data_IF_893283497964
#
_entry.id   IF_893283497964
#
_cell.length_a   1.000
_cell.length_b   1.000
_cell.length_c   1.000
_cell.angle_alpha   90.00
_cell.angle_beta   90.00
_cell.angle_gamma   90.00
#
_symmetry.space_group_name_H-M   'P 1'
#
loop_
_entity.id
_entity.type
_entity.pdbx_description
1 polymer ?
#
# COMPACT_ATOMS: atom_id res chain seq x y z
N UNK A 1 -3.79 10.27 46.00
CA UNK A 1 -5.41 8.89 46.71
C UNK A 1 -4.92 7.91 46.04
N UNK A 2 -4.94 6.48 46.94
CA UNK A 2 -4.89 5.25 46.68
C UNK A 2 -5.86 5.04 45.64
N UNK A 3 -6.02 4.03 44.70
CA UNK A 3 -6.33 4.03 43.04
C UNK A 3 -7.83 2.54 43.95
N UNK A 4 -8.71 3.27 43.78
CA UNK A 4 -10.05 2.13 44.39
C UNK A 4 -10.00 1.34 43.40
N UNK A 5 -10.21 0.40 43.74
CA UNK A 5 -10.43 -0.59 42.68
C UNK A 5 -11.62 -0.04 41.47
N UNK A 6 -11.64 -0.83 40.23
CA UNK A 6 -13.19 -0.38 39.44
C UNK A 6 -14.29 -0.80 39.79
N UNK A 7 -15.29 -0.02 39.95
CA UNK A 7 -16.69 -0.55 40.60
C UNK A 7 -16.99 -1.34 38.89
N UNK A 8 -16.91 -1.08 37.83
CA UNK A 8 -17.33 -1.72 36.40
C UNK A 8 -15.60 -2.70 35.79
N UNK A 9 -16.16 -3.79 35.53
CA UNK A 9 -14.88 -4.68 34.63
C UNK A 9 -15.51 -4.67 33.21
N UNK A 10 -13.90 -3.64 32.94
CA UNK A 10 -14.01 -3.36 31.49
C UNK A 10 -12.81 -4.54 30.95
N UNK A 11 -12.97 -5.81 30.39
CA UNK A 11 -12.19 -6.56 29.87
C UNK A 11 -11.65 -5.88 28.28
N UNK A 12 -10.70 -6.28 28.15
CA UNK A 12 -10.15 -6.03 26.71
C UNK A 12 -10.25 -6.71 25.61
N UNK A 13 -10.49 -6.07 24.41
CA UNK A 13 -10.30 -7.17 23.35
C UNK A 13 -9.38 -7.64 22.86
N UNK A 14 -8.85 -8.67 22.13
CA UNK A 14 -7.76 -8.92 21.80
C UNK A 14 -6.80 -8.71 20.83
N UNK A 15 -5.76 -7.62 20.76
CA UNK A 15 -5.12 -7.44 20.27
C UNK A 15 -5.30 -5.78 20.35
N UNK A 16 -6.41 -5.56 21.15
CA UNK A 16 -6.71 -3.80 20.68
C UNK A 16 -5.90 -2.82 21.51
N UNK A 17 -5.85 -1.67 21.25
CA UNK A 17 -4.92 -0.71 21.52
C UNK A 17 -4.89 -0.61 22.93
N UNK A 18 -4.28 0.22 23.67
CA UNK A 18 -3.95 0.92 24.94
C UNK A 18 -5.04 1.91 24.90
N UNK A 19 -5.06 2.57 23.83
CA UNK A 19 -5.88 3.77 24.04
C UNK A 19 -7.21 3.87 23.82
N UNK A 20 -7.11 2.49 22.53
CA UNK A 20 -8.99 2.04 22.56
C UNK A 20 -9.73 1.71 23.91
N UNK A 21 -8.81 0.95 24.62
CA UNK A 21 -9.02 0.00 25.93
C UNK A 21 -9.87 1.46 26.92
N UNK A 22 -8.36 2.35 27.12
CA UNK A 22 -8.82 3.70 27.71
C UNK A 22 -10.31 4.59 27.50
N UNK A 23 -10.38 4.51 25.90
CA UNK A 23 -11.28 4.95 25.85
C UNK A 23 -13.20 4.29 25.48
N UNK A 24 -12.21 3.31 25.80
CA UNK A 24 -14.23 2.06 26.25
C UNK A 24 -14.19 2.01 27.87
N UNK A 25 -13.21 2.35 28.41
CA UNK A 25 -13.52 2.46 29.87
C UNK A 25 -14.02 3.60 30.44
N UNK A 26 -13.51 4.69 29.61
CA UNK A 26 -13.95 6.02 30.28
C UNK A 26 -15.39 6.10 29.95
N UNK A 27 -16.38 5.34 28.57
CA UNK A 27 -17.63 4.91 28.05
C UNK A 27 -18.28 4.08 29.20
N UNK A 28 -17.32 3.18 29.66
CA UNK A 28 -18.12 2.16 30.84
C UNK A 28 -18.84 3.20 31.87
N UNK A 29 -18.13 3.89 32.37
CA UNK A 29 -17.95 5.08 33.25
C UNK A 29 -19.03 6.33 33.25
N UNK A 30 -19.51 6.46 31.69
CA UNK A 30 -20.10 7.28 31.41
C UNK A 30 -19.36 8.61 31.57
N UNK A 31 -17.92 8.43 31.34
CA UNK A 31 -17.10 9.83 30.95
C UNK A 31 -16.01 9.80 30.02
N UNK A 32 -15.77 11.11 29.56
CA UNK A 32 -15.18 11.49 28.25
C UNK A 32 -13.94 11.03 28.27
N UNK A 33 -13.56 10.66 27.59
CA UNK A 33 -11.94 9.84 27.22
C UNK A 33 -10.53 10.59 27.95
N UNK A 34 -10.98 12.57 27.88
CA UNK A 34 -10.07 13.47 28.67
C UNK A 34 -10.45 13.34 30.06
N UNK A 35 -11.11 12.83 30.48
CA UNK A 35 -11.26 12.92 32.31
C UNK A 35 -10.82 12.11 32.69
N UNK A 36 -10.88 10.42 32.13
CA UNK A 36 -9.67 9.70 32.40
C UNK A 36 -8.73 9.27 32.14
N UNK A 37 -7.66 10.38 30.98
CA UNK A 37 -6.73 10.38 30.77
C UNK A 37 -6.27 11.43 31.83
N UNK A 38 -6.74 11.88 32.54
CA UNK A 38 -6.57 12.75 34.10
C UNK A 38 -5.52 12.30 34.88
N UNK A 39 -5.66 11.22 35.00
CA UNK A 39 -5.37 9.95 36.02
C UNK A 39 -3.58 9.72 35.88
N UNK A 40 -3.25 10.16 34.29
CA UNK A 40 -1.68 9.67 33.91
C UNK A 40 -0.74 11.23 34.02
N UNK A 41 0.32 11.01 34.15
CA UNK A 41 1.02 12.33 33.69
C UNK A 41 1.28 12.45 32.27
N UNK A 42 1.41 12.40 31.55
CA UNK A 42 1.57 13.04 30.26
C UNK A 42 2.96 13.73 29.83
N UNK A 43 3.61 12.65 28.91
CA UNK A 43 5.07 13.39 28.88
C UNK A 43 5.22 13.72 27.40
N UNK A 44 3.87 13.98 26.66
CA UNK A 44 3.99 14.08 25.39
C UNK A 44 2.46 13.90 24.76
N UNK A 45 2.09 15.35 23.46
CA UNK A 45 0.68 15.70 23.10
C UNK A 45 0.55 13.93 22.24
N UNK A 46 -1.07 13.36 21.91
CA UNK A 46 -1.28 12.57 21.02
C UNK A 46 -1.06 13.47 19.22
N UNK A 47 -0.13 12.26 18.60
CA UNK A 47 0.12 12.08 17.12
C UNK A 47 -1.17 12.77 16.78
N UNK A 48 -0.92 13.72 15.72
CA UNK A 48 -2.35 14.55 14.91
C UNK A 48 -2.29 14.05 13.34
N UNK A 49 -3.06 14.12 12.88
CA UNK A 49 -3.33 14.83 11.70
C UNK A 49 -2.80 16.01 10.63
N UNK A 50 -2.37 16.49 9.94
CA UNK A 50 -2.02 17.68 9.19
C UNK A 50 -3.28 18.43 9.10
N UNK A 51 -4.40 17.57 9.10
CA UNK A 51 -5.50 18.55 9.32
C UNK A 51 -6.15 18.87 10.78
N UNK A 52 -5.63 18.53 11.83
CA UNK A 52 -6.04 18.38 13.37
C UNK A 52 -6.53 17.49 13.66
N UNK A 53 -6.55 17.28 15.31
CA UNK A 53 -7.33 16.23 15.84
C UNK A 53 -5.86 15.05 15.58
N UNK A 54 -6.37 13.82 16.59
CA UNK A 54 -6.03 13.09 17.07
C UNK A 54 -5.62 11.40 16.35
N UNK A 55 -4.64 11.06 15.63
CA UNK A 55 -5.04 9.81 15.00
C UNK A 55 -5.46 8.85 15.69
N UNK A 56 -6.55 8.43 14.78
CA UNK A 56 -6.62 7.09 15.20
C UNK A 56 -6.25 5.49 15.30
N UNK A 57 -4.97 5.84 15.05
CA UNK A 57 -4.08 4.59 15.43
C UNK A 57 -2.93 5.21 16.46
N UNK A 58 -3.32 6.37 17.35
CA UNK A 58 -2.60 6.45 18.83
C UNK A 58 -2.81 5.53 19.39
N UNK A 59 -1.36 5.24 19.69
CA UNK A 59 -1.16 4.55 21.19
C UNK A 59 -0.74 5.20 22.22
N UNK A 60 -1.05 4.56 23.05
CA UNK A 60 -0.49 4.51 25.01
C UNK A 60 0.33 4.06 25.65
N UNK A 61 1.87 4.29 25.53
CA UNK A 61 2.64 3.67 26.41
C UNK A 61 2.62 3.85 27.82
N UNK A 62 2.06 3.04 28.94
CA UNK A 62 2.11 3.08 30.14
C UNK A 62 2.86 2.54 31.16
N UNK A 63 3.80 3.51 32.06
CA UNK A 63 4.83 2.82 32.57
C UNK A 63 4.39 1.86 34.00
N UNK A 64 4.82 1.46 34.56
CA UNK A 64 4.60 -0.12 35.52
C UNK A 64 3.42 0.93 36.35
N UNK A 65 3.55 1.56 37.09
CA UNK A 65 2.80 2.11 37.71
C UNK A 65 1.63 2.68 37.32
N UNK A 66 1.76 3.06 36.16
CA UNK A 66 0.41 3.53 35.12
C UNK A 66 -0.33 2.05 35.15
N UNK A 67 0.01 1.19 34.06
CA UNK A 67 -0.66 -0.31 34.11
C UNK A 67 -1.31 -0.37 35.37
N UNK A 68 -0.60 -0.88 36.50
CA UNK A 68 -1.34 -1.11 37.53
C UNK A 68 -2.35 0.04 37.75
N UNK A 69 -2.69 0.95 37.15
CA UNK A 69 -3.75 2.08 37.68
C UNK A 69 -4.91 1.01 36.53
N UNK A 70 -4.11 1.08 35.11
CA UNK A 70 -5.26 1.01 34.26
C UNK A 70 -6.02 -0.27 35.02
N UNK A 71 -4.94 -1.64 35.04
CA UNK A 71 -5.47 -2.57 35.52
C UNK A 71 -6.46 -2.60 36.64
N UNK A 72 -6.16 -1.67 38.04
CA UNK A 72 -7.21 -1.54 38.57
C UNK A 72 -8.38 -0.32 38.39
N UNK A 73 -8.68 0.29 37.43
CA UNK A 73 -9.72 0.98 37.24
C UNK A 73 -10.79 -0.04 35.48
N UNK A 74 -9.90 -0.78 35.13
CA UNK A 74 -10.90 -1.86 34.24
C UNK A 74 -11.08 -3.28 35.50
N UNK A 75 -10.69 -3.17 36.66
CA UNK A 75 -11.23 -4.67 37.04
C UNK A 75 -10.83 -5.68 36.41
N UNK A 76 -9.38 -5.59 36.05
CA UNK A 76 -9.19 -6.76 35.68
C UNK A 76 -7.43 -6.94 36.40
N UNK A 77 -7.13 -8.51 36.14
CA UNK A 77 -5.68 -8.67 36.67
C UNK A 77 -4.74 -7.98 35.63
N UNK A 78 -3.47 -7.52 35.86
CA UNK A 78 -2.77 -7.01 34.92
C UNK A 78 -2.30 -7.74 33.73
N UNK A 79 -2.16 -9.63 34.31
CA UNK A 79 -1.83 -11.19 33.25
C UNK A 79 -2.97 -10.82 31.94
N UNK A 80 -4.53 -10.38 32.21
CA UNK A 80 -5.29 -10.01 31.28
C UNK A 80 -5.04 -9.63 30.19
N UNK A 81 -4.46 -8.47 30.95
CA UNK A 81 -4.20 -7.20 29.70
C UNK A 81 -2.82 -7.67 29.24
N UNK A 82 -1.77 -7.79 29.72
CA UNK A 82 -0.79 -8.45 28.97
C UNK A 82 -0.84 -9.27 28.15
N UNK A 83 -2.00 -10.30 28.08
CA UNK A 83 -2.06 -11.24 26.87
C UNK A 83 -2.98 -10.86 25.85
N UNK A 84 -3.91 -9.69 25.88
CA UNK A 84 -4.59 -9.17 25.28
C UNK A 84 -4.35 -7.65 24.56
N UNK A 85 -3.34 -6.87 25.43
CA UNK A 85 -2.71 -5.94 24.70
C UNK A 85 -1.56 -6.16 24.34
N UNK A 86 -1.15 -5.92 22.69
CA UNK A 86 0.39 -6.00 22.47
C UNK A 86 1.43 -5.18 22.56
N UNK A 87 0.78 -4.13 23.25
CA UNK A 87 1.87 -2.80 23.40
C UNK A 87 2.12 -2.66 25.21
N UNK A 88 1.25 -3.53 25.79
CA UNK A 88 1.51 -3.70 27.44
C UNK A 88 2.79 -3.65 27.80
N UNK A 89 3.52 -4.43 27.64
CA UNK A 89 5.03 -4.83 28.10
C UNK A 89 5.78 -3.62 27.07
N UNK A 90 5.56 -2.76 26.31
CA UNK A 90 6.63 -2.22 25.64
C UNK A 90 7.09 -0.78 26.39
N UNK A 91 8.34 -0.68 26.77
CA UNK A 91 8.87 0.48 27.10
C UNK A 91 9.31 1.88 26.77
N UNK A 92 9.04 2.75 26.73
CA UNK A 92 9.58 3.95 26.17
C UNK A 92 10.47 4.93 26.99
N UNK A 93 11.40 5.63 26.18
CA UNK A 93 12.66 6.63 26.87
C UNK A 93 12.39 7.39 27.58
N UNK A 94 11.28 8.12 27.05
CA UNK A 94 10.29 8.88 27.75
C UNK A 94 9.69 9.00 29.17
N UNK A 95 9.54 7.45 29.48
CA UNK A 95 9.03 6.91 30.40
C UNK A 95 9.71 6.69 32.01
N UNK A 96 10.94 6.44 31.42
CA UNK A 96 12.15 6.16 32.44
C UNK A 96 12.63 7.25 33.20
N UNK A 97 12.43 8.55 32.90
CA UNK A 97 12.79 9.63 33.33
C UNK A 97 11.91 10.28 34.70
N UNK A 98 11.15 9.33 34.78
CA UNK A 98 10.05 10.27 36.13
C UNK A 98 10.30 9.46 37.74
N UNK A 99 9.92 10.15 38.42
CA UNK A 99 10.42 9.90 39.80
C UNK A 99 9.39 8.72 40.11
N UNK A 100 10.42 7.67 41.07
CA UNK A 100 9.66 6.51 40.82
C UNK A 100 8.18 6.30 41.78
N UNK A 101 7.28 6.01 41.18
CA UNK A 101 5.31 6.02 42.19
C UNK A 101 4.70 6.57 41.46
N UNK A 102 4.91 7.54 40.78
CA UNK A 102 4.06 8.00 39.67
C UNK A 102 3.12 7.73 38.02
N UNK A 103 1.74 7.33 38.25
CA UNK A 103 0.94 6.84 37.18
C UNK A 103 1.70 7.93 35.86
N UNK A 104 2.41 7.25 34.97
CA UNK A 104 2.66 8.58 33.79
C UNK A 104 2.94 7.57 32.37
N UNK A 105 2.10 8.39 31.17
CA UNK A 105 1.79 7.83 29.81
C UNK A 105 2.63 8.63 28.47
N UNK A 106 3.04 8.18 27.54
CA UNK A 106 3.69 8.51 26.58
C UNK A 106 2.70 8.14 25.30
N UNK A 107 1.93 9.01 24.65
CA UNK A 107 1.55 8.76 23.17
C UNK A 107 2.80 8.26 22.12
N UNK A 108 2.17 7.49 21.52
CA UNK A 108 2.97 7.01 19.88
C UNK A 108 2.13 6.53 19.02
N UNK A 109 2.85 6.52 17.73
CA UNK A 109 2.05 5.84 16.72
C UNK A 109 1.98 4.21 16.82
N UNK A 110 0.55 3.80 16.69
CA UNK A 110 0.69 2.31 17.23
C UNK A 110 1.91 1.27 16.19
N UNK A 111 1.16 2.10 14.58
CA UNK A 111 2.52 1.49 13.53
C UNK A 111 3.69 1.19 14.19
N UNK A 112 4.13 2.02 15.13
CA UNK A 112 5.90 1.70 15.18
C UNK A 112 5.91 1.31 16.88
N UNK A 113 4.95 1.00 17.55
CA UNK A 113 5.16 0.17 18.40
C UNK A 113 5.07 -1.50 18.48
N UNK A 114 3.91 -1.73 18.14
CA UNK A 114 3.58 -3.53 17.84
C UNK A 114 3.13 -3.95 16.44
N UNK A 115 3.22 -2.81 15.44
CA UNK A 115 2.68 -3.40 14.45
C UNK A 115 1.17 -2.75 13.75
N UNK A 116 0.89 -3.11 12.67
CA UNK A 116 0.23 -2.51 11.26
C UNK A 116 -1.19 -2.09 12.78
N UNK A 117 -1.98 -1.15 12.42
CA UNK A 117 -3.27 -0.85 13.37
C UNK A 117 -4.33 -0.79 12.31
N UNK A 118 -5.28 -1.73 12.64
CA UNK A 118 -6.98 -1.41 12.14
C UNK A 118 -8.18 -0.66 13.06
N UNK A 119 -9.13 -0.45 12.28
CA UNK A 119 -10.50 -0.43 12.78
C UNK A 119 -10.79 -1.86 13.38
N UNK A 120 -11.42 -1.79 14.53
CA UNK A 120 -12.07 -3.30 14.67
C UNK A 120 -13.76 -3.63 14.57
N UNK A 121 -14.03 -4.96 13.93
CA UNK A 121 -15.62 -4.60 13.48
C UNK A 121 -16.46 -4.25 14.59
N UNK A 122 -17.10 -2.69 14.77
CA UNK A 122 -17.83 -2.60 15.65
C UNK A 122 -19.02 -3.25 16.01
N UNK A 123 -19.29 -4.54 14.86
CA UNK A 123 -20.58 -5.79 15.45
C UNK A 123 -19.93 -7.03 16.33
N UNK A 124 -18.73 -7.08 16.04
CA UNK A 124 -18.02 -7.95 17.04
C UNK A 124 -17.59 -7.84 18.53
N UNK A 125 -17.48 -6.22 18.27
CA UNK A 125 -17.50 -5.12 19.77
C UNK A 125 -18.46 -5.36 20.84
N UNK A 126 -19.79 -4.83 19.97
CA UNK A 126 -21.13 -4.96 20.25
C UNK A 126 -21.19 -6.37 21.07
N UNK A 127 -21.29 -7.48 20.61
CA UNK A 127 -21.44 -8.41 20.72
C UNK A 127 -21.38 -8.78 22.04
N UNK A 128 -19.66 -8.74 22.26
CA UNK A 128 -19.05 -8.78 23.60
C UNK A 128 -18.96 -8.09 24.62
N UNK A 129 -18.94 -6.34 24.69
CA UNK A 129 -19.56 -5.66 24.99
C UNK A 129 -20.89 -4.85 25.79
N UNK A 130 -21.81 -5.17 24.51
CA UNK A 130 -22.76 -4.49 24.99
C UNK A 130 -23.18 -3.44 23.73
N UNK A 131 -22.30 -2.60 23.67
CA UNK A 131 -22.49 -1.68 22.66
C UNK A 131 -21.37 -1.45 21.85
N UNK A 132 -22.01 -0.69 20.50
CA UNK A 132 -21.54 -0.83 19.08
C UNK A 132 -20.12 0.44 19.78
N UNK A 133 -19.33 0.56 19.98
CA UNK A 133 -18.38 1.06 20.00
C UNK A 133 -17.29 1.10 18.96
N UNK A 134 -16.26 2.41 18.62
CA UNK A 134 -15.34 2.06 17.70
C UNK A 134 -14.07 1.67 18.62
N UNK A 135 -13.46 0.45 18.04
CA UNK A 135 -12.41 -0.55 18.91
C UNK A 135 -11.32 -0.09 17.85
N UNK A 136 -10.28 -0.05 18.38
CA UNK A 136 -8.93 0.09 17.57
C UNK A 136 -8.17 -1.36 17.61
N UNK A 137 -7.46 -1.56 17.47
CA UNK A 137 -6.43 -3.19 17.22
C UNK A 137 -5.22 -3.24 16.47
N UNK A 138 -4.40 -3.84 16.88
CA UNK A 138 -3.50 -4.31 16.41
C UNK A 138 -4.09 -5.67 15.20
N UNK A 139 -3.68 -5.63 14.32
CA UNK A 139 -4.30 -6.27 13.04
C UNK A 139 -3.49 -6.37 11.86
N UNK A 140 -2.35 -7.54 11.43
CA UNK A 140 -1.98 -7.25 10.36
C UNK A 140 -2.92 -7.60 8.92
N UNK A 141 -2.39 -6.99 8.23
CA UNK A 141 -3.11 -6.77 6.18
C UNK A 141 -3.83 -8.08 6.20
N UNK A 142 -3.48 -9.15 6.25
CA UNK A 142 -3.98 -10.78 6.41
C UNK A 142 -4.80 -11.06 6.64
N UNK A 143 -4.73 -9.99 8.06
CA UNK A 143 -6.69 -11.04 9.06
C UNK A 143 -7.53 -9.77 8.79
N UNK A 144 -7.36 -8.64 7.98
CA UNK A 144 -8.62 -7.86 8.51
C UNK A 144 -9.89 -8.02 8.07
N UNK A 145 -10.50 -8.97 7.14
CA UNK A 145 -11.73 -9.52 7.16
C UNK A 145 -12.39 -9.70 8.27
N UNK A 146 -13.16 -9.30 8.97
CA UNK A 146 -14.34 -9.89 9.41
C UNK A 146 -15.41 -10.94 9.00
N UNK A 147 -15.42 -11.97 8.86
CA UNK A 147 -15.51 -13.23 8.08
C UNK A 147 -17.26 -13.25 8.73
N UNK A 148 -17.35 -12.95 9.48
CA UNK A 148 -18.62 -13.26 10.43
C UNK A 148 -19.52 -12.17 10.28
N UNK A 149 -19.22 -10.86 9.49
CA UNK A 149 -19.86 -9.61 9.14
C UNK A 149 -19.82 -9.54 8.35
N UNK A 150 -19.02 -9.98 7.08
CA UNK A 150 -18.40 -9.66 6.12
C UNK A 150 -18.10 -8.08 5.79
N UNK A 151 -17.11 -7.87 6.44
CA UNK A 151 -16.47 -6.70 6.75
C UNK A 151 -14.86 -6.51 6.01
N UNK A 152 -14.41 -5.99 6.04
CA UNK A 152 -12.77 -5.21 5.48
C UNK A 152 -12.91 -4.79 6.69
N UNK A 153 -11.87 -4.69 7.39
CA UNK A 153 -11.34 -3.38 8.10
C UNK A 153 -10.40 -2.71 8.23
N UNK A 154 -10.50 -1.51 7.61
CA UNK A 154 -9.32 -0.28 6.77
C UNK A 154 -8.45 0.34 8.07
N UNK A 155 -7.37 0.35 7.68
CA UNK A 155 -5.86 1.04 8.57
C UNK A 155 -6.82 2.10 9.17
N UNK A 156 -6.29 2.04 10.59
CA UNK A 156 -6.39 3.41 11.67
C UNK A 156 -5.75 4.22 11.53
N UNK A 157 -4.50 4.21 10.51
CA UNK A 157 -3.38 5.14 10.09
C UNK A 157 -4.02 6.33 9.12
N UNK A 158 -4.85 6.29 8.27
CA UNK A 158 -5.33 7.05 7.24
C UNK A 158 -6.35 8.05 8.03
N UNK A 159 -6.25 9.06 7.61
CA UNK A 159 -7.36 10.23 7.86
C UNK A 159 -8.25 10.18 6.72
N UNK A 160 -9.45 8.92 7.25
CA UNK A 160 -10.14 8.85 6.34
C UNK A 160 -11.66 8.37 7.28
N UNK A 161 -12.87 8.82 6.85
CA UNK A 161 -14.06 8.34 7.68
C UNK A 161 -14.49 6.96 8.26
N UNK A 162 -13.96 5.91 6.80
CA UNK A 162 -14.37 4.87 6.61
C UNK A 162 -13.87 4.03 7.62
N UNK A 163 -14.89 3.41 8.53
CA UNK A 163 -13.75 2.18 9.34
C UNK A 163 -13.75 0.64 8.44
N UNK A 164 -14.89 0.80 7.51
CA UNK A 164 -14.66 -0.99 7.07
C UNK A 164 -15.41 -0.86 5.67
N UNK A 165 -14.79 -1.52 4.55
CA UNK A 165 -15.91 -2.11 3.60
C UNK A 165 -16.43 -2.83 3.39
N UNK A 166 -17.56 -3.07 2.95
CA UNK A 166 -18.62 -3.91 2.67
C UNK A 166 -17.79 -5.17 1.96
N UNK A 167 -18.24 -6.23 2.11
CA UNK A 167 -17.65 -7.97 1.77
C UNK A 167 -18.89 -8.70 1.38
N UNK A 168 -20.09 -8.24 1.26
CA UNK A 168 -21.31 -9.21 1.07
C UNK A 168 -21.09 -9.36 -0.47
N UNK A 169 -20.83 -8.74 -1.20
CA UNK A 169 -20.97 -9.19 -2.49
C UNK A 169 -19.65 -9.66 -3.42
N UNK A 170 -18.59 -9.93 -2.41
CA UNK A 170 -17.14 -10.51 -2.56
C UNK A 170 -17.12 -11.58 -1.72
N UNK A 171 -17.84 -13.01 -2.15
CA UNK A 171 -17.26 -14.23 -1.66
C UNK A 171 -15.53 -14.67 -1.37
N UNK A 172 -15.14 -14.62 -2.76
CA UNK A 172 -13.60 -14.58 -3.00
C UNK A 172 -12.66 -14.09 -1.92
N UNK A 173 -13.19 -12.90 -1.68
CA UNK A 173 -12.25 -12.15 -0.28
C UNK A 173 -12.78 -13.40 1.14
N UNK A 174 -13.92 -13.23 1.19
CA UNK A 174 -13.93 -14.23 2.46
C UNK A 174 -13.32 -15.75 2.37
N UNK A 175 -13.39 -16.36 1.09
CA UNK A 175 -12.62 -17.22 0.95
C UNK A 175 -11.33 -16.99 0.79
N UNK A 176 -10.80 -16.26 0.36
CA UNK A 176 -9.18 -15.66 0.50
C UNK A 176 -8.75 -15.66 1.84
N UNK A 177 -9.62 -15.08 2.71
CA UNK A 177 -9.11 -15.35 3.88
C UNK A 177 -9.20 -16.62 5.15
N UNK A 178 -9.96 -17.70 4.23
CA UNK A 178 -10.04 -18.93 5.20
C UNK A 178 -8.75 -19.55 4.17
N UNK A 179 -8.57 -19.57 2.69
CA UNK A 179 -7.06 -20.36 2.27
C UNK A 179 -5.61 -19.46 2.97
N UNK A 180 -6.12 -18.46 3.60
CA UNK A 180 -4.59 -17.80 4.20
C UNK A 180 -4.11 -18.63 5.43
N UNK A 181 -5.23 -18.98 5.87
CA UNK A 181 -4.25 -19.84 7.38
C UNK A 181 -3.74 -20.90 6.51
N UNK A 182 -4.03 -21.49 5.76
CA UNK A 182 -3.26 -22.85 4.78
C UNK A 182 -2.11 -22.57 4.33
N UNK A 183 -2.02 -21.47 3.74
CA UNK A 183 -0.80 -20.94 3.30
C UNK A 183 0.02 -20.49 4.04
N UNK A 184 -0.06 -19.83 5.14
CA UNK A 184 0.36 -19.06 6.74
C UNK A 184 1.12 -20.48 6.95
N UNK A 185 0.58 -21.75 7.25
CA UNK A 185 0.66 -23.18 7.61
C UNK A 185 1.91 -23.90 7.52
N UNK A 186 1.76 -23.48 5.57
CA UNK A 186 2.50 -24.34 4.78
C UNK A 186 4.35 -22.71 4.36
N UNK A 187 3.98 -21.81 4.88
CA UNK A 187 5.02 -21.28 4.71
C UNK A 187 6.04 -21.39 6.31
N UNK A 188 5.72 -21.76 7.14
CA UNK A 188 6.32 -22.07 8.27
C UNK A 188 6.50 -23.50 8.21
N UNK A 189 6.31 -24.52 7.68
CA UNK A 189 6.49 -25.85 7.05
C UNK A 189 7.61 -25.44 5.85
N UNK A 190 7.74 -24.63 5.52
CA UNK A 190 8.95 -24.45 4.43
C UNK A 190 10.08 -23.98 4.66
N UNK A 191 9.64 -23.47 6.27
CA UNK A 191 11.12 -22.54 7.07
C UNK A 191 10.77 -21.18 5.97
N UNK A 192 9.76 -20.31 6.13
CA UNK A 192 9.47 -18.74 5.76
C UNK A 192 8.27 -18.49 7.02
N UNK A 193 8.79 -16.86 7.64
CA UNK A 193 8.16 -16.85 8.01
C UNK A 193 6.60 -15.67 7.12
N UNK A 194 5.15 -16.26 7.70
CA UNK A 194 4.37 -16.17 6.62
C UNK A 194 4.02 -14.63 6.31
N UNK A 195 4.30 -13.93 7.56
CA UNK A 195 4.25 -12.30 7.28
C UNK A 195 5.13 -11.96 5.94
N UNK A 196 6.35 -12.18 6.03
CA UNK A 196 7.51 -11.79 5.12
C UNK A 196 6.77 -12.79 3.71
N UNK A 197 6.14 -13.85 3.71
CA UNK A 197 5.94 -14.09 2.35
C UNK A 197 4.64 -13.48 1.84
N UNK A 198 3.75 -13.23 2.72
CA UNK A 198 2.50 -11.77 2.65
C UNK A 198 3.11 -10.68 1.78
N UNK A 199 3.89 -10.45 2.81
CA UNK A 199 4.90 -9.11 2.06
C UNK A 199 5.33 -9.09 0.76
N UNK A 200 5.73 -9.67 0.29
CA UNK A 200 6.01 -10.14 -0.77
C UNK A 200 5.02 -10.47 -1.94
N UNK A 201 4.41 -10.87 -1.33
CA UNK A 201 3.18 -11.33 -2.66
C UNK A 201 2.09 -10.32 -2.91
N UNK A 202 2.37 -9.41 -1.77
CA UNK A 202 1.54 -8.28 -1.11
C UNK A 202 1.77 -6.94 -2.63
N UNK A 203 3.37 -6.83 -2.08
CA UNK A 203 4.00 -6.06 -3.14
C UNK A 203 4.18 -6.50 -4.77
N UNK A 204 4.09 -7.77 -5.02
CA UNK A 204 3.71 -8.22 -6.21
C UNK A 204 2.60 -7.97 -7.01
N UNK A 205 1.32 -8.40 -5.78
CA UNK A 205 0.00 -7.42 -6.75
C UNK A 205 -0.24 -6.41 -6.30
N UNK A 206 0.56 -5.31 -5.66
CA UNK A 206 0.01 -4.46 -5.79
C UNK A 206 0.53 -3.23 -6.94
N UNK A 207 1.76 -3.88 -7.27
CA UNK A 207 2.48 -3.01 -8.69
C UNK A 207 1.47 -3.90 -9.60
N UNK A 208 0.81 -4.75 -9.89
CA UNK A 208 0.57 -5.20 -10.41
C UNK A 208 -1.36 -4.17 -10.82
N UNK A 209 -1.53 -3.67 -9.70
CA UNK A 209 -2.36 -3.03 -9.31
C UNK A 209 -2.56 -1.64 -10.16
N UNK A 210 -0.96 -1.23 -9.79
CA UNK A 210 -1.17 0.39 -10.56
C UNK A 210 -1.31 -0.21 -12.29
N UNK A 211 -0.66 -0.80 -12.49
CA UNK A 211 -0.71 -1.24 -14.22
C UNK A 211 -1.86 -1.63 -14.22
N UNK A 212 -2.77 -2.55 -13.73
CA UNK A 212 -4.01 -3.11 -14.34
C UNK A 212 -4.86 -2.03 -14.91
N UNK A 213 -5.00 -0.43 -14.31
CA UNK A 213 -6.07 0.54 -15.27
C UNK A 213 -5.79 0.75 -16.53
N UNK A 214 -4.60 -0.17 -17.07
CA UNK A 214 -4.02 0.15 -18.66
C UNK A 214 -4.34 -1.01 -19.63
N UNK A 215 -4.77 -2.29 -18.63
CA UNK A 215 -5.02 -3.82 -19.42
C UNK A 215 -6.25 -4.15 -19.60
N UNK A 216 -6.57 -4.17 -20.95
CA UNK A 216 -7.96 -4.37 -21.45
C UNK A 216 -8.98 -5.42 -21.21
N UNK A 217 -8.09 -6.16 -20.42
CA UNK A 217 -8.54 -7.99 -20.29
C UNK A 217 -8.93 -7.65 -19.35
N UNK A 218 -8.64 -6.87 -17.76
CA UNK A 218 -8.55 -6.52 -16.71
C UNK A 218 -9.83 -6.36 -15.79
N UNK A 219 -11.20 -7.46 -15.83
CA UNK A 219 -12.43 -6.70 -15.85
C UNK A 219 -12.81 -7.54 -14.34
N UNK A 220 -12.50 -8.17 -13.54
CA UNK A 220 -12.42 -8.54 -12.39
C UNK A 220 -12.19 -7.43 -11.23
N UNK A 221 -10.79 -6.40 -11.01
CA UNK A 221 -10.50 -5.93 -10.36
C UNK A 221 -11.47 -4.60 -10.45
N UNK A 222 -11.54 -4.02 -11.29
CA UNK A 222 -12.75 -2.62 -11.65
C UNK A 222 -13.88 -3.38 -10.88
N UNK A 223 -14.80 -4.44 -11.07
CA UNK A 223 -16.02 -4.94 -10.69
C UNK A 223 -16.07 -4.85 -9.14
N UNK A 224 -14.76 -5.87 -8.59
CA UNK A 224 -14.77 -5.62 -7.26
C UNK A 224 -14.71 -4.28 -6.46
N UNK A 225 -13.84 -3.39 -6.94
CA UNK A 225 -13.47 -1.81 -6.57
C UNK A 225 -15.26 -0.87 -6.62
N UNK A 226 -16.53 -1.66 -7.72
CA UNK A 226 -17.32 -0.85 -7.52
C UNK A 226 -18.01 -1.47 -6.70
N UNK A 227 -18.11 -2.69 -6.68
CA UNK A 227 -18.42 -2.91 -4.95
C UNK A 227 -18.39 -2.52 -3.91
N UNK A 228 -17.27 -2.74 -3.78
CA UNK A 228 -16.51 -2.21 -2.25
C UNK A 228 -17.01 -0.77 -2.23
N UNK A 229 -17.45 -0.12 -3.10
CA UNK A 229 -17.73 1.57 -2.98
C UNK A 229 -19.24 1.66 -3.14
N UNK A 230 -19.94 0.09 -3.06
CA UNK A 230 -21.35 0.53 -2.64
C UNK A 230 -22.24 0.46 -4.34
N UNK A 231 -21.27 0.25 -5.47
CA UNK A 231 -21.96 0.05 -6.30
C UNK A 231 -21.10 0.97 -7.40
N UNK A 232 -20.55 1.77 -6.99
CA UNK A 232 -20.17 3.19 -7.94
C UNK A 232 -19.53 4.07 -7.66
N UNK A 233 -17.97 3.76 -7.83
CA UNK A 233 -17.11 4.06 -7.59
C UNK A 233 -16.55 5.63 -8.30
N UNK A 234 -17.00 5.59 -9.51
CA UNK A 234 -16.91 6.52 -10.58
C UNK A 234 -16.93 8.27 -10.09
N UNK A 235 -17.53 8.59 -8.97
CA UNK A 235 -17.55 9.95 -8.38
C UNK A 235 -16.08 10.36 -7.59
N UNK A 236 -15.45 9.32 -7.32
CA UNK A 236 -13.84 9.34 -6.63
C UNK A 236 -13.27 8.25 -6.76
N UNK A 237 -12.91 7.50 -7.67
CA UNK A 237 -12.43 6.70 -8.31
C UNK A 237 -10.91 6.59 -7.73
N UNK A 238 -10.26 7.38 -7.95
CA UNK A 238 -8.56 7.74 -7.63
C UNK A 238 -8.72 7.20 -5.91
N UNK A 239 -9.28 7.95 -5.30
CA UNK A 239 -9.66 7.48 -4.36
C UNK A 239 -10.04 6.52 -3.64
N UNK A 240 -11.17 5.50 -4.30
CA UNK A 240 -11.55 4.21 -4.07
C UNK A 240 -10.43 3.36 -4.25
N UNK A 241 -9.70 3.42 -5.40
CA UNK A 241 -8.21 2.50 -5.69
C UNK A 241 -7.16 2.63 -4.83
N UNK A 242 -7.28 3.56 -3.86
CA UNK A 242 -5.85 3.36 -2.69
C UNK A 242 -6.96 3.12 -1.59
N UNK A 243 -8.28 3.48 -0.70
CA UNK A 243 -9.14 2.83 -0.15
C UNK A 243 -9.54 1.41 -0.01
N UNK A 244 -9.66 0.93 -1.11
CA UNK A 244 -10.23 -0.55 -1.60
C UNK A 244 -8.91 -1.48 -1.90
N UNK A 245 -8.17 -1.23 -2.22
CA UNK A 245 -6.75 -1.59 -3.22
C UNK A 245 -6.46 -3.11 -2.05
N UNK A 246 -6.34 -3.17 -0.68
CA UNK A 246 -5.98 -3.98 -0.27
C UNK A 246 -7.26 -5.46 0.03
N UNK A 247 -8.71 -4.93 -0.28
CA UNK A 247 -9.43 -5.81 -0.21
C UNK A 247 -9.95 -6.30 -1.12
N UNK A 248 -9.64 -5.72 -2.85
CA UNK A 248 -9.80 -6.02 -3.75
C UNK A 248 -8.96 -6.95 -4.48
N UNK A 249 -7.49 -6.86 -3.77
CA UNK A 249 -6.30 -7.78 -4.65
C UNK A 249 -6.12 -8.48 -3.72
N UNK A 250 -6.59 -8.90 -2.60
CA UNK A 250 -6.64 -9.46 -1.03
C UNK A 250 -6.25 -11.05 -1.65
N UNK A 251 -7.67 -12.06 -2.38
CA UNK A 251 -7.42 -13.00 -3.30
C UNK A 251 -6.74 -13.11 -4.07
N UNK A 252 -6.32 -12.21 -4.77
CA UNK A 252 -4.49 -12.63 -5.79
C UNK A 252 -3.64 -12.75 -4.82
N UNK A 253 -3.39 -11.58 -3.73
CA UNK A 253 -2.14 -11.82 -2.97
C UNK A 253 -2.13 -13.39 -2.59
N UNK A 254 -3.09 -13.82 -1.68
CA UNK A 254 -3.04 -15.51 -1.45
C UNK A 254 -2.91 -16.04 -2.59
N UNK A 255 -3.27 -15.92 -3.73
CA UNK A 255 -2.94 -16.82 -4.59
C UNK A 255 -1.80 -17.28 -5.30
N UNK A 256 -1.13 -15.87 -4.84
CA UNK A 256 0.48 -15.22 -5.33
C UNK A 256 1.53 -16.00 -4.60
N UNK A 257 0.94 -15.95 -2.69
CA UNK A 257 1.77 -16.53 -2.04
C UNK A 257 1.70 -18.29 -1.93
N UNK A 258 0.27 -18.21 -2.11
CA UNK A 258 0.25 -19.80 -2.18
C UNK A 258 0.98 -20.83 -3.59
N UNK A 259 1.19 -20.11 -5.00
CA UNK A 259 2.24 -20.36 -5.54
C UNK A 259 3.93 -19.89 -5.63
N UNK A 260 4.06 -19.06 -4.90
CA UNK A 260 5.20 -18.75 -4.58
C UNK A 260 6.09 -20.01 -3.37
N UNK A 261 5.54 -20.32 -2.54
CA UNK A 261 5.53 -21.22 -1.86
C UNK A 261 5.83 -22.82 -2.07
N UNK A 262 4.81 -23.31 -3.67
CA UNK A 262 5.09 -24.40 -4.41
C UNK A 262 6.54 -24.95 -4.79
N UNK A 263 7.39 -25.95 -4.40
CA UNK A 263 8.50 -26.38 -5.14
C UNK A 263 8.36 -25.92 -6.38
N UNK A 264 7.23 -26.72 -6.69
CA UNK A 264 6.96 -26.56 -8.47
C UNK A 264 7.18 -25.25 -9.17
N UNK A 265 6.67 -24.31 -8.98
CA UNK A 265 6.76 -22.61 -9.34
C UNK A 265 8.24 -22.48 -9.22
N UNK A 266 9.27 -22.87 -8.05
CA UNK A 266 10.70 -22.40 -7.92
C UNK A 266 11.46 -23.51 -9.10
N UNK A 267 11.12 -24.76 -9.45
CA UNK A 267 11.50 -25.46 -10.61
C UNK A 267 10.89 -24.82 -12.24
N UNK A 268 10.00 -23.96 -12.02
CA UNK A 268 10.08 -23.38 -13.47
C UNK A 268 10.77 -21.94 -13.57
N UNK A 269 10.78 -21.66 -12.57
CA UNK A 269 11.86 -20.43 -12.35
C UNK A 269 12.68 -20.57 -12.73
N UNK A 270 13.62 -21.82 -12.30
CA UNK A 270 14.81 -22.19 -12.39
C UNK A 270 15.33 -22.84 -13.74
N UNK A 271 14.05 -23.39 -14.20
CA UNK A 271 14.21 -23.96 -15.46
C UNK A 271 13.95 -22.91 -16.69
N UNK A 272 13.15 -22.11 -16.23
CA UNK A 272 13.31 -20.19 -17.38
C UNK A 272 14.67 -19.64 -17.71
N UNK A 273 15.20 -19.66 -16.42
CA UNK A 273 16.77 -19.29 -16.39
C UNK A 273 17.66 -19.65 -17.40
N UNK A 274 17.30 -20.90 -17.99
CA UNK A 274 18.56 -21.64 -18.55
C UNK A 274 19.13 -22.87 -17.07
N UNK A 275 18.78 -22.87 -16.42
CA UNK A 275 19.22 -23.74 -15.25
C UNK A 275 20.72 -23.35 -14.92
N UNK A 276 21.74 -24.46 -15.72
CA UNK A 276 23.31 -24.08 -15.04
C UNK A 276 23.93 -23.39 -16.57
N UNK A 277 22.99 -22.76 -17.45
CA UNK A 277 23.71 -22.09 -18.27
C UNK A 277 22.61 -20.86 -18.45
N UNK A 278 23.00 -19.74 -17.83
CA UNK A 278 22.52 -18.44 -17.76
C UNK A 278 21.29 -18.12 -18.89
N UNK A 279 20.26 -17.58 -18.84
CA UNK A 279 19.85 -17.05 -20.00
C UNK A 279 19.02 -16.17 -19.66
N UNK A 280 18.78 -14.60 -20.08
CA UNK A 280 17.45 -13.94 -19.75
C UNK A 280 16.03 -14.55 -19.37
N UNK A 281 15.46 -14.56 -18.74
CA UNK A 281 14.06 -14.93 -18.95
C UNK A 281 12.91 -14.29 -19.74
N UNK A 282 12.64 -15.40 -20.35
CA UNK A 282 11.65 -15.06 -21.44
C UNK A 282 10.74 -14.30 -21.17
N UNK A 283 10.02 -13.69 -22.12
CA UNK A 283 8.48 -12.85 -21.86
C UNK A 283 7.50 -14.25 -21.71
N UNK A 284 8.00 -15.31 -21.97
CA UNK A 284 6.44 -16.49 -22.15
C UNK A 284 6.84 -17.67 -21.21
N UNK A 285 7.68 -17.11 -19.99
CA UNK A 285 8.33 -18.26 -19.55
C UNK A 285 7.41 -18.99 -18.63
N UNK A 286 7.56 -20.61 -18.91
CA UNK A 286 6.77 -21.27 -18.26
C UNK A 286 6.26 -20.85 -16.47
N UNK A 287 6.96 -20.40 -16.18
CA UNK A 287 6.33 -19.86 -14.56
C UNK A 287 5.65 -18.52 -14.39
N UNK A 288 6.04 -18.10 -15.57
CA UNK A 288 4.88 -16.42 -15.25
C UNK A 288 3.46 -17.00 -16.10
N UNK A 289 3.68 -18.10 -17.37
CA UNK A 289 1.99 -18.90 -17.79
C UNK A 289 1.61 -19.79 -16.36
N UNK A 290 2.02 -19.91 -15.99
CA UNK A 290 1.66 -21.20 -14.63
C UNK A 290 1.14 -20.13 -13.55
N UNK A 291 1.81 -18.91 -13.27
CA UNK A 291 1.67 -17.69 -12.55
C UNK A 291 0.11 -17.65 -12.90
N UNK A 292 -0.10 -17.17 -14.03
CA UNK A 292 -0.94 -16.19 -14.55
C UNK A 292 -2.57 -17.43 -14.05
N UNK A 293 -2.30 -18.55 -14.49
CA UNK A 293 -3.05 -19.81 -14.14
C UNK A 293 -3.58 -19.71 -12.90
N UNK A 294 -2.63 -19.76 -11.60
CA UNK A 294 -2.72 -20.03 -10.31
C UNK A 294 -3.36 -19.03 -9.96
N UNK A 295 -3.51 -17.54 -10.53
CA UNK A 295 -4.32 -16.20 -9.92
C UNK A 295 -5.60 -16.47 -11.18
N UNK A 296 -5.80 -17.63 -11.86
CA UNK A 296 -7.15 -17.29 -12.67
C UNK A 296 -7.49 -16.46 -13.73
N UNK A 297 -5.95 -16.11 -14.25
CA UNK A 297 -5.68 -14.98 -15.43
C UNK A 297 -4.61 -15.51 -15.88
N UNK A 298 -4.87 -16.06 -16.82
CA UNK A 298 -3.67 -16.65 -18.16
C UNK A 298 -2.92 -15.60 -18.38
N UNK A 299 -3.97 -14.60 -18.80
CA UNK A 299 -3.26 -13.76 -19.75
C UNK A 299 -2.10 -12.69 -19.04
N UNK A 300 -2.19 -12.70 -17.62
CA UNK A 300 -1.45 -11.80 -16.80
C UNK A 300 0.12 -12.50 -16.99
N UNK A 301 0.31 -13.47 -17.16
CA UNK A 301 1.53 -13.98 -16.85
C UNK A 301 2.44 -13.68 -17.88
N UNK A 302 2.26 -13.28 -19.31
CA UNK A 302 3.36 -12.31 -20.22
C UNK A 302 3.43 -10.65 -19.58
N UNK A 303 2.18 -10.55 -18.97
CA UNK A 303 2.68 -8.92 -18.21
C UNK A 303 3.50 -8.89 -17.11
N UNK A 304 3.31 -9.63 -16.21
CA UNK A 304 3.87 -10.21 -15.33
C UNK A 304 5.37 -10.39 -15.63
N UNK A 305 5.88 -11.00 -16.33
CA UNK A 305 6.98 -11.25 -17.30
C UNK A 305 7.79 -9.75 -17.55
N UNK A 306 7.17 -8.81 -18.33
CA UNK A 306 7.78 -7.61 -18.44
C UNK A 306 8.30 -7.02 -17.45
N UNK A 307 7.68 -7.25 -16.33
CA UNK A 307 8.15 -6.24 -14.79
C UNK A 307 9.49 -6.50 -14.58
N UNK A 308 10.51 -5.93 -14.92
CA UNK A 308 11.49 -5.77 -14.94
C UNK A 308 12.32 -5.55 -13.55
N UNK A 309 12.98 -6.06 -12.48
CA UNK A 309 12.94 -5.25 -11.67
C UNK A 309 12.65 -5.12 -10.16
N UNK A 310 10.87 -6.16 -10.48
CA UNK A 310 9.64 -5.83 -9.53
C UNK A 310 10.11 -6.99 -8.50
N UNK A 311 9.37 -7.50 -7.40
CA UNK A 311 9.20 -8.07 -6.23
C UNK A 311 9.90 -9.60 -7.11
N UNK A 312 8.22 -9.61 -7.70
CA UNK A 312 8.75 -11.20 -8.19
C UNK A 312 9.94 -11.35 -8.97
N UNK A 313 10.36 -10.79 -9.91
CA UNK A 313 11.54 -10.70 -10.26
C UNK A 313 12.95 -11.10 -9.58
N UNK A 314 12.87 -10.15 -8.27
CA UNK A 314 13.73 -10.51 -6.76
C UNK A 314 13.66 -12.36 -6.68
N UNK A 315 12.62 -12.50 -6.46
CA UNK A 315 12.14 -13.61 -5.78
C UNK A 315 13.01 -15.00 -6.87
N UNK A 316 12.38 -14.49 -8.18
CA UNK A 316 13.09 -15.67 -9.13
C UNK A 316 15.00 -16.03 -9.10
N UNK A 317 15.09 -14.46 -9.16
CA UNK A 317 16.44 -14.17 -8.85
C UNK A 317 17.00 -14.80 -7.58
N UNK A 318 16.72 -14.84 -6.47
CA UNK A 318 17.01 -15.75 -5.42
C UNK A 318 17.21 -16.73 -5.73
N UNK A 319 16.13 -17.40 -5.96
CA UNK A 319 16.06 -18.85 -6.22
C UNK A 319 16.85 -19.28 -7.26
N UNK A 320 16.85 -18.84 -7.77
CA UNK A 320 18.48 -19.10 -9.53
C UNK A 320 19.62 -19.32 -8.46
N UNK A 321 19.85 -18.28 -7.49
CA UNK A 321 21.31 -17.94 -7.14
C UNK A 321 21.69 -18.40 -5.89
N UNK A 322 20.35 -19.58 -5.01
CA UNK A 322 20.75 -20.39 -4.38
C UNK A 322 20.76 -21.96 -5.09
N UNK A 323 20.24 -22.03 -6.16
CA UNK A 323 20.29 -23.16 -6.79
C UNK A 323 21.93 -23.58 -7.68
N UNK A 324 22.24 -22.82 -7.70
CA UNK A 324 23.33 -22.56 -8.27
C UNK A 324 24.23 -22.25 -7.24
N UNK A 325 24.62 -22.48 -6.32
CA UNK A 325 25.57 -22.03 -5.06
C UNK A 325 26.56 -20.82 -5.69
N UNK A 326 25.56 -19.94 -6.15
CA UNK A 326 26.51 -18.69 -6.04
C UNK A 326 26.06 -17.80 -4.81
N UNK A 327 25.20 -18.22 -4.23
CA UNK A 327 25.02 -17.36 -2.49
C UNK A 327 26.41 -17.60 -1.88
N UNK A 328 26.38 -15.83 -1.82
CA UNK A 328 27.66 -15.34 -1.14
C UNK A 328 26.96 -16.14 0.97
N UNK A 329 27.94 -15.27 1.64
CA UNK A 329 27.25 -15.63 2.70
C UNK A 329 26.40 -15.22 3.09
N UNK A 330 25.17 -15.70 4.06
CA UNK A 330 23.62 -15.27 4.32
C UNK A 330 23.69 -14.29 4.42
N UNK A 331 22.61 -13.13 3.90
CA UNK A 331 22.17 -11.57 3.74
C UNK A 331 21.02 -11.48 2.75
N UNK A 332 21.02 -10.46 2.75
CA UNK A 332 19.96 -9.87 1.93
C UNK A 332 19.65 -10.33 0.31
N UNK A 333 20.54 -10.51 -0.16
CA UNK A 333 20.72 -10.95 -1.52
C UNK A 333 20.56 -12.70 -1.69
N UNK A 334 20.40 -13.11 -0.61
CA UNK A 334 20.18 -14.77 -0.81
C UNK A 334 18.56 -15.38 -0.50
N UNK A 335 17.90 -14.39 0.40
CA UNK A 335 16.53 -14.60 0.42
C UNK A 335 15.57 -13.98 -0.42
N UNK A 336 15.55 -15.33 -0.64
CA UNK A 336 13.62 -15.09 -1.34
C UNK A 336 12.77 -14.54 -1.08
N UNK A 337 12.50 -14.20 0.34
CA UNK A 337 11.52 -13.48 0.79
C UNK A 337 11.83 -12.09 1.49
N UNK A 338 12.86 -11.62 1.07
CA UNK A 338 13.14 -10.68 1.02
C UNK A 338 12.72 -9.10 0.34
N UNK A 339 12.28 -8.65 0.76
CA UNK A 339 11.72 -7.07 -0.04
C UNK A 339 12.94 -5.84 0.31
N UNK A 340 12.85 -6.10 -1.08
CA UNK A 340 13.70 -4.58 -0.59
C UNK A 340 12.48 -3.22 -0.52
N UNK A 341 13.55 -2.56 0.42
CA UNK A 341 11.84 -0.82 0.81
C UNK A 341 11.92 -0.13 -0.56
N UNK A 342 12.50 -0.17 -2.06
CA UNK A 342 11.85 0.53 -3.21
C UNK A 342 10.54 0.00 -3.56
N UNK A 343 10.66 -1.89 -3.48
CA UNK A 343 9.74 -2.58 -3.74
C UNK A 343 7.94 -2.43 -2.64
N UNK A 344 8.32 -1.79 -1.76
CA UNK A 344 7.48 -1.95 -0.65
C UNK A 344 6.24 -0.61 -1.09
N UNK A 345 4.97 -1.43 -1.32
CA UNK A 345 4.03 -1.11 -1.53
C UNK A 345 3.62 0.29 -0.61
N UNK A 346 3.12 1.54 -1.39
CA UNK A 346 2.71 2.81 -0.47
C UNK A 346 1.86 2.29 0.70
N UNK A 347 1.51 3.15 1.79
CA UNK A 347 0.34 2.75 2.57
C UNK A 347 -0.89 3.45 2.00
N UNK A 348 -2.12 2.75 2.47
CA UNK A 348 -3.36 3.97 2.23
C UNK A 348 -3.38 5.42 3.09
N UNK A 349 -2.63 5.41 3.94
CA UNK A 349 -2.56 6.80 4.49
C UNK A 349 -1.56 8.23 3.74
N UNK A 350 -0.68 6.64 3.28
CA UNK A 350 0.56 7.66 2.84
C UNK A 350 0.10 8.24 1.22
N UNK A 351 -0.94 7.30 0.55
CA UNK A 351 -1.05 7.64 -0.92
C UNK A 351 -2.69 8.69 -1.07
N UNK A 352 -3.41 8.80 0.37
CA UNK A 352 -4.40 9.21 0.70
C UNK A 352 -3.78 10.89 1.06
N UNK A 353 -2.40 11.11 1.76
CA UNK A 353 -2.05 12.31 2.16
C UNK A 353 -1.31 12.92 0.61
N UNK A 354 -0.31 12.47 -0.43
CA UNK A 354 -0.31 12.71 -1.53
C UNK A 354 -1.55 13.23 -2.32
N UNK A 355 -2.42 12.25 -2.32
CA UNK A 355 -3.85 12.52 -3.22
C UNK A 355 -4.81 14.14 -2.26
N UNK A 356 -4.67 13.61 -1.52
CA UNK A 356 -4.75 15.40 -0.97
C UNK A 356 -4.12 16.75 -0.96
N UNK A 357 -2.91 16.43 -0.97
CA UNK A 357 -2.07 17.31 -1.35
C UNK A 357 -2.11 17.96 -2.77
N UNK A 358 -2.11 17.26 -3.73
CA UNK A 358 -2.49 17.14 -5.21
C UNK A 358 -3.97 17.56 -4.97
N UNK A 359 -4.97 17.63 -4.43
CA UNK A 359 -6.57 18.34 -4.70
C UNK A 359 -6.14 19.76 -3.94
N UNK A 360 -5.16 20.06 -3.22
CA UNK A 360 -4.88 21.02 -2.57
C UNK A 360 -3.96 21.91 -2.92
N UNK A 361 -3.48 21.97 -4.18
CA UNK A 361 -2.73 22.56 -4.66
C UNK A 361 -2.89 23.72 -5.75
N UNK A 362 -2.75 24.72 -5.92
CA UNK A 362 -3.11 25.84 -6.59
C UNK A 362 -2.93 25.76 -7.84
N UNK A 363 -4.29 25.54 -8.71
CA UNK A 363 -4.59 25.56 -10.11
C UNK A 363 -4.80 23.90 -10.29
N UNK A 364 -4.95 22.81 -9.31
CA UNK A 364 -5.14 21.60 -9.21
C UNK A 364 -6.97 21.08 -9.58
N UNK A 365 -7.34 22.16 -8.98
CA UNK A 365 -8.99 21.93 -8.97
C UNK A 365 -9.73 21.28 -10.28
N UNK A 366 -9.11 20.86 -11.75
CA UNK A 366 -9.23 20.89 -12.92
C UNK A 366 -8.51 19.74 -12.96
N UNK A 367 -9.13 18.19 -12.42
CA UNK A 367 -8.51 16.98 -12.89
C UNK A 367 -8.18 17.35 -14.71
N UNK A 368 -6.69 16.32 -14.99
CA UNK A 368 -6.06 16.39 -16.11
C UNK A 368 -7.22 16.27 -17.44
N UNK A 369 -7.78 15.05 -16.68
CA UNK A 369 -8.95 14.24 -17.54
C UNK A 369 -9.96 14.89 -17.87
N UNK A 370 -10.27 15.65 -16.85
CA UNK A 370 -11.76 16.75 -17.15
C UNK A 370 -11.53 17.99 -17.32
N UNK A 371 -10.22 18.23 -17.66
CA UNK A 371 -9.75 19.56 -18.90
C UNK A 371 -9.09 19.76 -19.78
N UNK A 372 -8.90 18.30 -20.06
CA UNK A 372 -7.63 18.28 -21.48
C UNK A 372 -8.47 17.19 -22.14
N UNK A 373 -9.10 17.69 -23.05
CA UNK A 373 -10.34 16.35 -24.05
C UNK A 373 -9.24 15.03 -24.43
N UNK A 374 -10.42 14.47 -24.52
CA UNK A 374 -9.80 12.74 -24.82
C UNK A 374 -8.57 13.02 -26.00
N UNK A 375 -9.02 13.40 -27.22
CA UNK A 375 -8.53 13.40 -28.37
C UNK A 375 -7.03 13.91 -27.92
N UNK A 376 -6.41 15.42 -27.09
CA UNK A 376 -5.91 15.66 -27.11
C UNK A 376 -4.87 15.13 -26.16
N UNK A 377 -5.21 14.28 -25.05
CA UNK A 377 -4.61 13.29 -24.04
C UNK A 377 -4.52 11.99 -25.25
N UNK A 378 -5.18 11.34 -26.41
CA UNK A 378 -4.56 10.63 -27.37
C UNK A 378 -3.22 11.04 -27.82
N UNK A 379 -3.43 12.24 -28.46
CA UNK A 379 -2.24 12.51 -29.16
C UNK A 379 -1.16 12.76 -28.52
N UNK A 380 -0.82 13.01 -26.93
CA UNK A 380 0.00 13.07 -26.21
C UNK A 380 0.61 12.04 -25.91
N UNK A 381 -0.47 10.70 -25.54
CA UNK A 381 -0.09 9.45 -25.49
C UNK A 381 0.97 8.56 -26.29
N UNK A 382 0.49 9.26 -27.58
CA UNK A 382 0.68 8.28 -28.83
C UNK A 382 2.27 9.32 -28.72
N UNK A 383 2.73 10.57 -29.02
CA UNK A 383 3.84 10.80 -28.96
C UNK A 383 4.29 10.40 -27.77
N UNK A 384 4.44 10.20 -26.79
CA UNK A 384 5.05 9.26 -25.44
C UNK A 384 5.47 8.20 -26.10
N UNK A 385 4.33 7.36 -26.07
CA UNK A 385 4.30 6.31 -26.76
C UNK A 385 5.49 6.00 -28.52
N UNK A 386 5.43 6.60 -29.05
CA UNK A 386 6.26 6.80 -30.20
C UNK A 386 7.64 6.95 -29.86
N UNK A 387 7.70 8.14 -28.63
CA UNK A 387 9.04 8.39 -28.19
C UNK A 387 9.57 6.60 -27.41
N UNK A 388 9.34 6.07 -26.66
CA UNK A 388 9.14 4.98 -26.08
C UNK A 388 10.06 4.03 -27.20
N UNK A 389 9.06 3.78 -27.79
CA UNK A 389 9.53 2.60 -28.73
C UNK A 389 10.50 2.91 -29.42
N UNK A 390 11.05 4.15 -30.40
CA UNK A 390 11.84 4.11 -31.09
C UNK A 390 13.54 3.85 -30.08
N UNK A 391 13.00 4.66 -28.65
CA UNK A 391 13.99 4.63 -27.65
C UNK A 391 14.22 3.05 -27.22
N UNK A 392 13.49 1.70 -27.70
CA UNK A 392 13.75 0.96 -27.29
C UNK A 392 14.32 0.34 -28.13
N UNK A 393 14.08 0.42 -29.56
CA UNK A 393 14.51 0.29 -30.82
C UNK A 393 16.02 0.52 -30.83
N UNK A 394 16.28 1.81 -30.13
CA UNK A 394 17.87 1.99 -30.00
C UNK A 394 18.61 1.11 -29.41
N UNK A 395 18.37 -0.11 -28.13
CA UNK A 395 18.67 -1.04 -27.22
C UNK A 395 18.98 -2.05 -27.92
N UNK A 396 18.34 -2.55 -29.52
CA UNK A 396 18.57 -3.16 -30.27
C UNK A 396 19.45 -3.29 -31.71
N UNK A 397 20.28 -2.20 -31.77
CA UNK A 397 20.54 -1.75 -32.73
C UNK A 397 21.86 -1.43 -32.59
N UNK A 398 22.87 -3.12 -32.34
CA UNK A 398 24.28 -3.51 -31.77
C UNK A 398 25.02 -4.45 -32.58
N UNK A 399 24.36 -4.65 -33.96
CA UNK A 399 24.85 -5.65 -34.75
C UNK A 399 24.75 -5.07 -35.79
N UNK A 400 26.66 -4.84 -36.87
CA UNK A 400 26.25 -4.73 -38.24
C UNK A 400 27.24 -3.73 -38.59
N UNK A 401 27.57 -3.44 -39.61
CA UNK A 401 28.85 -2.60 -39.85
C UNK A 401 28.70 -0.92 -39.27
N UNK A 402 29.71 -0.75 -38.71
CA UNK A 402 29.76 0.35 -37.45
C UNK A 402 29.52 2.05 -38.43
N UNK A 403 29.10 2.30 -39.59
CA UNK A 403 28.94 3.00 -40.41
C UNK A 403 27.25 3.16 -40.03
N UNK A 404 26.96 2.08 -41.05
CA UNK A 404 25.43 2.50 -40.86
C UNK A 404 24.48 1.93 -39.47
N UNK A 405 25.36 1.63 -38.34
CA UNK A 405 25.15 1.11 -36.90
C UNK A 405 25.33 2.56 -36.68
N UNK A 406 25.71 3.47 -36.54
CA UNK A 406 26.16 4.76 -36.12
C UNK A 406 25.03 5.50 -36.86
N UNK A 407 24.57 5.57 -38.22
CA UNK A 407 23.87 6.65 -38.99
C UNK A 407 22.60 6.19 -38.58
N UNK A 408 22.21 4.47 -38.40
CA UNK A 408 21.12 4.63 -37.54
C UNK A 408 20.61 5.04 -36.09
N UNK A 409 21.55 4.77 -35.66
CA UNK A 409 21.32 5.07 -34.31
C UNK A 409 21.59 7.01 -33.82
N UNK A 410 22.15 7.44 -34.98
CA UNK A 410 21.60 9.23 -34.84
C UNK A 410 20.47 9.50 -35.40
N UNK A 411 19.54 8.62 -36.29
CA UNK A 411 18.75 8.97 -37.20
C UNK A 411 16.93 9.04 -36.03
N UNK A 412 17.45 7.54 -35.52
CA UNK A 412 16.38 7.30 -34.23
C UNK A 412 16.73 8.32 -32.85
N UNK A 413 17.54 8.36 -32.22
CA UNK A 413 18.01 9.46 -31.75
C UNK A 413 17.41 10.81 -32.10
N UNK A 414 17.46 11.34 -33.06
CA UNK A 414 16.70 12.88 -33.97
C UNK A 414 15.37 12.85 -33.79
N UNK A 415 14.40 11.28 -34.47
CA UNK A 415 13.15 10.93 -34.54
C UNK A 415 12.73 10.97 -33.11
N UNK A 416 13.44 10.45 -32.14
CA UNK A 416 12.78 10.20 -30.60
C UNK A 416 12.89 11.63 -30.17
N UNK A 417 13.61 12.53 -30.11
CA UNK A 417 13.97 14.07 -29.86
C UNK A 417 13.00 14.97 -30.14
N UNK A 418 12.54 14.66 -31.93
CA UNK A 418 11.32 15.22 -32.51
C UNK A 418 9.59 14.86 -31.47
N UNK A 419 9.50 13.47 -31.16
CA UNK A 419 8.36 13.17 -30.68
C UNK A 419 8.79 13.69 -29.08
N UNK A 420 9.67 14.00 -28.50
CA UNK A 420 9.85 13.75 -27.30
C UNK A 420 8.88 15.32 -27.08
N UNK A 421 9.68 16.49 -28.19
CA UNK A 421 9.90 18.05 -28.04
C UNK A 421 7.74 18.07 -28.20
N UNK A 422 7.56 17.05 -29.17
CA UNK A 422 6.43 17.31 -29.56
C UNK A 422 4.84 17.06 -28.93
N UNK A 423 5.60 15.86 -27.74
CA UNK A 423 4.86 15.50 -26.48
C UNK A 423 4.68 16.64 -25.29
N UNK A 424 5.94 17.42 -25.01
CA UNK A 424 6.19 18.45 -24.44
C UNK A 424 5.81 19.74 -24.71
N UNK A 425 5.57 20.17 -25.97
CA UNK A 425 5.01 21.13 -26.47
C UNK A 425 3.15 21.04 -26.14
N UNK A 426 2.59 20.00 -26.55
CA UNK A 426 1.31 19.23 -26.48
C UNK A 426 0.70 19.45 -25.54
N UNK A 427 1.88 19.25 -24.12
CA UNK A 427 1.24 18.88 -22.73
C UNK A 427 1.59 20.29 -22.36
N UNK A 428 2.50 21.15 -22.62
CA UNK A 428 2.52 22.91 -22.21
C UNK A 428 1.54 23.86 -22.47
N UNK A 429 0.77 23.40 -24.08
CA UNK A 429 -0.85 23.61 -24.65
C UNK A 429 -1.52 23.22 -23.93
N UNK A 430 -1.60 22.17 -23.56
CA UNK A 430 -3.19 21.47 -22.57
C UNK A 430 -3.17 21.93 -21.13
N UNK A 431 -1.97 22.50 -21.01
CA UNK A 431 -1.85 22.93 -19.10
C UNK A 431 -2.16 24.47 -19.53
N UNK A 432 -1.91 25.08 -20.20
CA UNK A 432 -2.37 26.83 -20.36
C UNK A 432 -3.65 26.86 -20.75
N UNK A 433 -4.33 26.01 -21.50
CA UNK A 433 -5.33 25.98 -22.12
C UNK A 433 -6.56 25.52 -21.09
N UNK A 434 -5.86 24.42 -19.94
CA UNK A 434 -7.13 23.76 -18.48
C UNK A 434 -6.74 25.34 -17.52
N UNK A 435 -6.48 26.40 -18.21
CA UNK A 435 -6.30 27.69 -17.34
C UNK A 435 -4.75 28.14 -16.38
N UNK A 436 -3.88 26.89 -16.36
CA UNK A 436 -2.67 27.07 -15.61
C UNK A 436 -1.81 28.67 -15.98
N UNK A 437 -1.11 29.19 -14.79
CA UNK A 437 -0.61 30.45 -15.01
C UNK A 437 0.56 30.16 -16.03
N UNK A 438 0.68 30.83 -17.10
CA UNK A 438 1.78 30.55 -18.05
C UNK A 438 3.45 30.64 -17.30
N UNK A 439 3.58 31.65 -16.57
CA UNK A 439 4.61 31.60 -15.51
C UNK A 439 4.81 30.10 -15.07
N UNK A 440 3.84 29.67 -14.41
CA UNK A 440 4.19 28.22 -13.89
C UNK A 440 4.21 27.27 -15.00
N UNK A 441 3.50 27.31 -16.17
CA UNK A 441 3.94 26.39 -17.00
C UNK A 441 5.30 26.69 -17.64
N UNK A 442 5.77 27.94 -17.68
CA UNK A 442 7.11 28.04 -18.85
C UNK A 442 8.15 27.72 -17.23
N UNK A 443 8.24 27.62 -16.25
CA UNK A 443 9.12 26.97 -15.42
C UNK A 443 9.18 26.09 -15.30
N UNK A 444 8.00 25.16 -15.08
CA UNK A 444 8.02 23.64 -15.69
C UNK A 444 8.59 22.94 -16.88
N UNK A 445 8.51 24.03 -17.87
CA UNK A 445 8.77 23.80 -19.14
C UNK A 445 10.24 24.17 -19.57
N UNK A 446 11.11 24.87 -18.56
CA UNK A 446 12.27 25.10 -18.66
C UNK A 446 12.77 26.69 -19.17
N UNK A 447 12.12 26.87 -19.98
CA UNK A 447 12.01 28.43 -20.55
C UNK A 447 11.10 29.85 -20.17
N UNK A 448 11.23 30.69 -20.88
CA UNK A 448 10.54 32.31 -19.90
C UNK A 448 9.28 31.90 -21.09
N UNK A 449 8.06 32.48 -20.04
CA UNK A 449 7.12 32.89 -20.51
C UNK A 449 6.91 33.75 -21.87
N UNK A 450 7.98 34.62 -22.32
CA UNK A 450 7.47 35.01 -23.37
C UNK A 450 7.52 33.67 -24.53
N UNK A 451 8.47 33.39 -24.22
CA UNK A 451 9.19 32.19 -25.24
C UNK A 451 7.81 30.93 -25.28
N UNK A 452 7.25 30.45 -24.28
CA UNK A 452 5.87 29.99 -24.23
C UNK A 452 5.20 30.09 -24.81
N UNK A 453 4.69 31.59 -24.63
CA UNK A 453 3.72 32.38 -25.83
C UNK A 453 4.13 32.62 -27.06
N UNK A 454 5.24 32.36 -27.34
CA UNK A 454 5.45 32.93 -28.89
C UNK A 454 5.61 31.45 -29.83
N UNK A 455 5.98 30.33 -28.74
CA UNK A 455 5.23 29.09 -29.27
C UNK A 455 4.01 28.42 -29.50
N UNK A 456 3.11 28.94 -28.16
CA UNK A 456 1.84 28.85 -28.65
C UNK A 456 1.02 29.07 -29.48
N UNK A 457 1.48 30.12 -29.89
CA UNK A 457 1.06 31.56 -30.95
C UNK A 457 1.02 30.74 -32.30
N UNK A 458 2.46 29.71 -32.32
CA UNK A 458 2.72 29.45 -33.74
C UNK A 458 2.33 27.90 -33.84
N UNK A 459 1.89 27.22 -33.12
CA UNK A 459 0.99 26.19 -32.87
C UNK A 459 -0.29 26.32 -33.07
N UNK A 460 -0.79 27.24 -33.38
CA UNK A 460 -2.04 27.32 -33.70
C UNK A 460 -2.34 27.94 -35.28
N UNK A 461 -1.20 28.15 -35.79
CA UNK A 461 -1.17 28.36 -37.21
C UNK A 461 -1.11 27.26 -37.81
N UNK A 462 -0.51 26.32 -37.41
CA UNK A 462 -0.22 24.91 -38.01
C UNK A 462 -1.73 24.02 -38.00
N UNK A 463 -2.65 24.10 -37.35
CA UNK A 463 -3.72 23.54 -37.50
C UNK A 463 -5.39 23.64 -38.03
N UNK A 464 -4.63 24.45 -39.40
CA UNK A 464 -6.14 25.06 -39.99
C UNK A 464 -6.50 24.10 -41.16
#
# INVERSE_FOLDING_TARGET
MPPHPGLLRTAPLQGETTASLICRLAGSYGLEAKTLRSCWQWRNYPPGHDGGGARADAEVLLNAVGRQLLASLCGVEENVLARALPSWGQEDAKLSAGKDGVPSAAWRTGGAVAGPVAFGCRLCAARRTGTAVRVVRYVPRWERVCVRHGRWQLDADADQPLEHLDLRDLPEVTAAQRRWTKVARRAVRAGAEPARVFALSHAVVARWWEQGLHWERETIWPRRLHQVAGGNAGGDLERWRIVGRDAVVFPEVVAVADALLDPAMAQLAWTDSGAKQPRPLPADGAFCRRLGERVDRPWLGPLAATDYGGPLTSWMGSVIRLRRGTGGPPGYDNDPWWLRQENQSATMAGQLRVLGKEKKAPGSGRMWRATVSAEQRALITRAIEGAEEQLLQLRRVQTGPTADVARQLLRNLRHSATLIENAWKRTALAAANAGMPLEEVAQWAGMSADALTDMLAASHEDGG
#
